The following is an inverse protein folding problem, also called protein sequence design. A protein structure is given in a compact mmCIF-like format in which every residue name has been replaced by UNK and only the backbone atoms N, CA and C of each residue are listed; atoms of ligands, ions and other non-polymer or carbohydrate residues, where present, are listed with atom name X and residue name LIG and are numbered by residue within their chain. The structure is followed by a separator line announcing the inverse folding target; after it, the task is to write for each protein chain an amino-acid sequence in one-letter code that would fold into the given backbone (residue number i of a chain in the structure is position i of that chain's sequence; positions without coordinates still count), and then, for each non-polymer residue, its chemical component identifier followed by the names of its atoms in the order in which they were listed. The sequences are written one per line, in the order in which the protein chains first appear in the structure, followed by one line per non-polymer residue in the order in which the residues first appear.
data_IF_393376657583
#
_entry.id   IF_393376657583
#
_cell.length_a   1.000
_cell.length_b   1.000
_cell.length_c   1.000
_cell.angle_alpha   90.00
_cell.angle_beta   90.00
_cell.angle_gamma   90.00
#
_symmetry.space_group_name_H-M   'P 1'
#
loop_
_entity.id
_entity.type
_entity.pdbx_description
1 polymer ?
#
# COMPACT_ATOMS: atom_id res chain seq x y z
N UNK A 1 35.03 0.70 48.23
CA UNK A 1 36.24 0.24 48.00
C UNK A 1 35.76 -1.18 47.47
N UNK A 2 35.94 -1.57 46.21
CA UNK A 2 37.00 -1.65 45.21
C UNK A 2 36.17 -2.10 43.92
N UNK A 3 35.91 -1.26 42.97
CA UNK A 3 36.31 -1.38 41.18
C UNK A 3 36.01 -2.89 40.84
N UNK A 4 34.99 -2.60 39.70
CA UNK A 4 35.20 -2.61 38.24
C UNK A 4 35.54 -4.18 38.08
N UNK A 5 34.69 -4.31 37.15
CA UNK A 5 34.75 -5.43 36.16
C UNK A 5 34.47 -4.39 35.11
N UNK A 6 35.80 -4.26 34.56
CA UNK A 6 35.81 -3.23 32.98
C UNK A 6 35.57 -4.15 32.46
N UNK A 7 34.57 -4.98 31.95
CA UNK A 7 34.82 -5.87 30.40
C UNK A 7 35.27 -5.04 29.30
N UNK A 8 36.61 -5.36 29.29
CA UNK A 8 37.20 -4.82 28.04
C UNK A 8 36.92 -5.76 26.48
N UNK A 9 36.25 -5.47 26.61
CA UNK A 9 35.72 -5.72 24.76
C UNK A 9 36.18 -5.09 23.48
N UNK A 10 37.66 -5.56 23.56
CA UNK A 10 38.87 -4.91 22.55
C UNK A 10 37.70 -5.52 21.25
N UNK A 11 37.16 -4.37 20.78
CA UNK A 11 36.30 -4.00 19.45
C UNK A 11 37.23 -4.58 18.15
N UNK A 12 36.50 -5.63 17.93
CA UNK A 12 37.22 -6.22 16.66
C UNK A 12 36.66 -5.07 15.14
N UNK A 13 38.08 -4.84 14.22
CA UNK A 13 37.66 -3.68 13.77
C UNK A 13 37.23 -3.98 12.94
N UNK A 14 36.65 -5.18 12.25
CA UNK A 14 35.82 -5.57 11.11
C UNK A 14 34.55 -5.35 11.34
N UNK A 15 33.59 -5.27 12.20
CA UNK A 15 32.55 -5.34 13.07
C UNK A 15 32.15 -3.75 13.02
N UNK A 16 32.90 -2.40 12.62
CA UNK A 16 33.00 -1.80 12.71
C UNK A 16 32.46 -1.27 11.22
N UNK A 17 33.18 -1.70 10.21
CA UNK A 17 33.22 -1.55 8.47
C UNK A 17 31.81 -2.14 7.76
N UNK A 18 31.27 -3.27 8.95
CA UNK A 18 30.13 -3.79 8.50
C UNK A 18 28.86 -2.78 8.51
N UNK A 19 28.83 -1.86 9.99
CA UNK A 19 27.87 -1.11 10.00
C UNK A 19 27.85 0.00 9.01
N UNK A 20 29.21 0.67 8.78
CA UNK A 20 28.76 1.70 7.45
C UNK A 20 28.61 1.23 6.23
N UNK A 21 28.71 -0.15 6.01
CA UNK A 21 28.32 -0.49 4.36
C UNK A 21 26.61 -0.37 4.05
N UNK A 22 25.96 -0.71 6.07
CA UNK A 22 24.34 -0.77 5.94
C UNK A 22 24.06 0.79 5.45
N UNK A 23 24.87 1.46 6.36
CA UNK A 23 24.40 3.42 5.46
C UNK A 23 24.73 3.48 4.10
N UNK A 24 25.32 3.19 3.27
CA UNK A 24 25.81 3.52 1.98
C UNK A 24 25.09 2.70 0.53
N UNK A 25 23.51 2.09 1.46
CA UNK A 25 22.70 1.34 0.28
C UNK A 25 22.04 3.19 -0.06
N UNK A 26 22.10 3.33 -0.76
CA UNK A 26 22.00 4.00 -1.98
C UNK A 26 20.62 4.71 -1.69
N UNK A 27 20.19 5.40 -1.21
CA UNK A 27 18.64 6.27 -1.46
C UNK A 27 18.05 6.35 -3.05
N UNK A 28 18.48 5.33 -3.76
CA UNK A 28 17.80 5.80 -4.92
C UNK A 28 15.96 5.72 -4.78
N UNK A 29 15.54 6.83 -4.37
CA UNK A 29 14.06 7.27 -5.16
C UNK A 29 13.87 6.17 -6.16
N UNK A 30 12.90 4.95 -5.96
CA UNK A 30 12.32 4.42 -7.18
C UNK A 30 11.93 5.61 -8.59
N UNK A 31 12.37 5.87 -9.33
CA UNK A 31 11.96 6.76 -10.13
C UNK A 31 10.59 6.13 -11.01
N UNK A 32 9.67 7.21 -9.98
CA UNK A 32 7.90 6.79 -10.48
C UNK A 32 7.92 6.80 -11.67
N UNK A 33 8.43 6.44 -13.24
CA UNK A 33 7.90 6.20 -14.49
C UNK A 33 6.12 5.73 -14.27
N UNK A 34 5.20 6.87 -13.68
CA UNK A 34 4.11 6.93 -14.13
C UNK A 34 3.59 6.40 -15.38
N UNK A 35 3.26 4.60 -15.18
CA UNK A 35 2.64 4.51 -16.42
C UNK A 35 1.22 4.89 -17.16
N UNK A 36 1.07 4.82 -18.62
CA UNK A 36 0.17 5.64 -18.86
C UNK A 36 -1.07 5.72 -18.65
N UNK A 37 -1.96 6.48 -17.96
CA UNK A 37 -2.95 6.29 -17.48
C UNK A 37 -4.23 4.99 -17.98
N UNK A 38 -4.10 4.15 -18.31
CA UNK A 38 -4.95 3.38 -18.83
C UNK A 38 -6.38 3.50 -18.03
N UNK A 39 -7.46 3.70 -18.58
CA UNK A 39 -8.86 3.42 -18.35
C UNK A 39 -9.06 2.16 -17.75
N UNK A 40 -9.61 2.54 -16.20
CA UNK A 40 -10.08 1.28 -15.34
C UNK A 40 -10.79 -0.10 -16.20
N UNK A 41 -10.24 -0.93 -15.93
CA UNK A 41 -11.53 -2.54 -16.60
C UNK A 41 -12.85 -2.37 -15.63
N UNK A 42 -14.09 -2.39 -16.32
CA UNK A 42 -15.00 -2.87 -15.25
C UNK A 42 -15.36 -3.14 -14.22
N UNK A 43 -14.13 -4.16 -13.97
CA UNK A 43 -14.26 -5.13 -13.11
C UNK A 43 -13.14 -4.43 -12.17
N UNK A 44 -12.61 -3.50 -12.02
CA UNK A 44 -11.91 -2.73 -11.09
C UNK A 44 -12.81 -1.77 -10.85
N UNK A 45 -13.44 -0.83 -11.58
CA UNK A 45 -14.54 0.19 -10.85
C UNK A 45 -15.92 -0.69 -10.28
N UNK A 46 -15.74 -1.91 -10.77
CA UNK A 46 -16.80 -2.64 -10.03
C UNK A 46 -16.49 -2.65 -8.33
N UNK A 47 -14.87 -2.95 -8.02
CA UNK A 47 -14.41 -3.56 -7.38
C UNK A 47 -14.62 -1.67 -6.11
N UNK A 48 -13.97 -1.11 -6.72
CA UNK A 48 -13.67 0.20 -6.17
C UNK A 48 -14.89 0.80 -5.66
N UNK A 49 -16.34 0.83 -6.30
CA UNK A 49 -17.12 0.88 -6.11
C UNK A 49 -18.00 0.22 -4.86
N UNK A 50 -17.80 -1.51 -4.73
CA UNK A 50 -17.89 -2.08 -3.91
C UNK A 50 -17.36 -2.23 -2.68
N UNK A 51 -15.90 -1.81 -2.86
CA UNK A 51 -14.95 -1.69 -1.27
C UNK A 51 -15.39 -0.35 -0.87
N UNK A 52 -15.42 1.17 -1.28
CA UNK A 52 -16.27 2.49 -0.89
C UNK A 52 -17.58 2.10 -0.21
N UNK A 53 -18.70 1.24 -0.79
CA UNK A 53 -19.79 0.70 -0.12
C UNK A 53 -19.55 -0.05 1.30
N UNK A 54 -18.44 -1.27 0.65
CA UNK A 54 -18.63 -1.86 2.32
C UNK A 54 -17.82 -1.11 3.34
N UNK A 55 -17.04 -0.27 3.22
CA UNK A 55 -16.71 0.76 4.08
C UNK A 55 -17.61 1.33 4.75
N UNK A 56 -17.93 1.75 4.10
CA UNK A 56 -19.72 2.71 4.83
C UNK A 56 -20.80 1.76 5.27
N UNK A 57 -21.37 1.04 4.54
CA UNK A 57 -22.06 -0.10 5.29
C UNK A 57 -21.76 -1.59 5.93
N UNK A 58 -20.55 -1.55 6.07
CA UNK A 58 -20.11 -3.03 7.10
C UNK A 58 -20.39 -3.96 6.06
N UNK A 59 -21.34 -4.19 4.83
CA UNK A 59 -21.27 -5.16 4.11
C UNK A 59 -19.92 -6.20 3.49
N UNK A 60 -20.36 -7.17 3.00
CA UNK A 60 -19.18 -8.04 2.76
C UNK A 60 -18.89 -7.65 1.17
N UNK A 61 -17.92 -6.92 0.79
CA UNK A 61 -17.44 -6.74 -0.73
C UNK A 61 -17.59 -7.68 -2.07
N UNK A 62 -17.77 -9.11 -1.77
CA UNK A 62 -18.23 -9.79 -2.60
C UNK A 62 -20.24 -10.01 -2.61
N UNK A 63 -20.61 -9.72 -1.89
CA UNK A 63 -21.90 -9.53 -1.91
C UNK A 63 -22.49 -8.36 -2.76
N UNK A 64 -21.85 -7.26 -2.26
CA UNK A 64 -21.83 -6.26 -3.24
C UNK A 64 -21.46 -6.04 -4.56
N UNK A 65 -20.24 -6.99 -5.09
CA UNK A 65 -19.61 -7.06 -6.14
C UNK A 65 -21.10 -7.81 -7.05
N UNK A 66 -21.25 -8.58 -6.16
CA UNK A 66 -22.41 -9.76 -7.30
C UNK A 66 -23.53 -8.94 -7.52
N UNK A 67 -24.22 -7.94 -6.34
CA UNK A 67 -25.21 -6.73 -6.86
C UNK A 67 -24.89 -5.87 -7.52
N UNK A 68 -23.69 -4.98 -7.72
CA UNK A 68 -23.42 -4.56 -8.88
C UNK A 68 -23.52 -5.07 -9.97
N UNK A 69 -23.05 -6.62 -10.15
CA UNK A 69 -23.11 -7.00 -11.14
C UNK A 69 -24.60 -7.70 -11.97
N UNK A 70 -25.64 -7.33 -10.77
CA UNK A 70 -26.83 -7.45 -11.75
C UNK A 70 -27.24 -6.07 -12.55
N UNK A 71 -27.85 -6.46 -13.82
CA UNK A 71 -28.37 -5.48 -14.15
C UNK A 71 -29.54 -4.96 -13.65
N UNK A 72 -29.14 -3.78 -12.89
CA UNK A 72 -30.09 -3.05 -12.15
C UNK A 72 -30.84 -2.28 -13.00
N UNK A 73 -32.20 -1.78 -12.91
CA UNK A 73 -33.19 -0.60 -13.55
C UNK A 73 -32.66 0.38 -13.99
N UNK A 74 -32.81 0.64 -15.19
CA UNK A 74 -32.46 1.75 -15.82
C UNK A 74 -33.01 2.40 -15.33
N UNK A 75 -32.04 3.73 -14.90
CA UNK A 75 -32.06 5.00 -14.21
C UNK A 75 -32.43 5.97 -15.08
N UNK A 76 -33.93 6.48 -15.42
CA UNK A 76 -34.22 7.19 -16.42
C UNK A 76 -33.90 8.25 -16.43
N UNK A 77 -33.74 9.10 -15.13
CA UNK A 77 -33.37 10.44 -14.99
C UNK A 77 -32.26 11.21 -14.30
N UNK A 78 -31.44 10.26 -14.34
CA UNK A 78 -29.70 10.31 -13.54
C UNK A 78 -29.03 11.27 -15.15
N UNK A 79 -29.38 12.39 -15.23
CA UNK A 79 -28.44 13.64 -16.06
C UNK A 79 -27.41 13.61 -15.39
N UNK A 80 -26.23 13.09 -15.51
CA UNK A 80 -24.99 14.18 -15.10
C UNK A 80 -25.02 15.64 -16.00
N UNK A 81 -24.75 15.97 -15.16
CA UNK A 81 -24.62 17.97 -15.34
C UNK A 81 -23.51 17.98 -15.91
N UNK A 82 -23.35 18.86 -16.80
CA UNK A 82 -21.82 18.84 -17.93
C UNK A 82 -21.50 20.22 -17.23
#
# INVERSE_FOLDING_TARGET
MEFGLFFSMKARPWLIDKIQNLTSQHYRMPKTTVPPRKAPSRQAVLRSVASSTAVETGHSVVLLERRLQQPVVRFPRVKLAR
#
